data_IF_845625395531
#
_entry.id   IF_845625395531
#
_cell.length_a   1.000
_cell.length_b   1.000
_cell.length_c   1.000
_cell.angle_alpha   90.00
_cell.angle_beta   90.00
_cell.angle_gamma   90.00
#
_symmetry.space_group_name_H-M   'P 1'
#
loop_
_entity.id
_entity.type
_entity.pdbx_description
1 polymer ?
#
# COMPACT_ATOMS: atom_id res chain seq x y z
N UNK A 1 -0.73 63.28 -60.84
CA UNK A 1 0.92 63.21 -60.81
C UNK A 1 1.29 61.64 -60.46
N UNK A 2 1.10 60.78 -61.00
CA UNK A 2 1.06 59.02 -60.67
C UNK A 2 2.35 59.03 -60.30
N UNK A 3 2.55 58.32 -58.82
CA UNK A 3 4.17 58.09 -58.12
C UNK A 3 4.41 56.41 -58.73
N UNK A 4 5.44 56.53 -59.55
CA UNK A 4 6.00 55.32 -59.44
C UNK A 4 7.41 55.06 -58.46
N UNK A 5 7.00 53.62 -58.20
CA UNK A 5 8.18 53.27 -57.18
C UNK A 5 8.44 51.70 -57.81
N UNK A 6 10.12 51.64 -57.07
CA UNK A 6 10.33 50.57 -57.38
C UNK A 6 11.16 49.68 -56.46
N UNK A 7 10.78 48.37 -56.46
CA UNK A 7 11.78 47.32 -55.48
C UNK A 7 13.34 47.20 -55.66
N UNK A 8 14.07 47.40 -55.30
CA UNK A 8 15.60 47.21 -55.31
C UNK A 8 15.71 46.02 -54.16
N UNK A 9 16.78 45.24 -54.63
CA UNK A 9 17.66 44.45 -53.52
C UNK A 9 18.54 45.64 -52.79
N UNK A 10 18.75 45.41 -51.84
CA UNK A 10 20.02 45.95 -51.25
C UNK A 10 21.39 44.95 -50.25
N UNK A 11 22.05 44.83 -51.02
CA UNK A 11 22.99 44.01 -50.84
C UNK A 11 24.29 44.27 -49.29
N UNK A 12 23.74 45.80 -48.88
CA UNK A 12 24.50 45.95 -47.88
C UNK A 12 23.47 45.45 -46.47
N UNK A 13 22.52 45.12 -46.68
CA UNK A 13 21.72 45.11 -45.42
C UNK A 13 20.62 43.60 -46.29
N UNK A 14 21.20 43.35 -47.14
CA UNK A 14 20.25 41.81 -47.49
C UNK A 14 19.12 41.68 -47.49
N UNK A 15 18.10 43.27 -47.78
CA UNK A 15 17.07 43.29 -47.85
C UNK A 15 16.36 44.04 -49.27
N UNK A 16 15.06 43.88 -49.40
CA UNK A 16 14.17 44.20 -50.67
C UNK A 16 14.06 45.39 -49.79
N UNK A 17 14.22 46.63 -50.11
CA UNK A 17 14.24 48.07 -50.46
C UNK A 17 12.90 49.02 -51.63
N UNK A 18 11.78 49.42 -50.91
CA UNK A 18 11.15 50.58 -52.00
C UNK A 18 11.90 52.00 -52.24
N UNK A 19 11.90 52.37 -53.28
CA UNK A 19 12.16 53.65 -53.96
C UNK A 19 11.23 54.52 -54.35
N UNK A 20 11.22 55.41 -54.23
CA UNK A 20 10.47 56.53 -54.68
C UNK A 20 10.94 57.08 -56.63
N UNK A 21 10.82 56.54 -57.46
CA UNK A 21 11.28 57.41 -58.69
C UNK A 21 10.91 58.75 -58.76
N UNK A 22 11.94 59.63 -58.89
CA UNK A 22 11.45 61.35 -59.46
C UNK A 22 11.60 61.16 -60.43
N UNK A 23 10.66 61.29 -61.32
CA UNK A 23 10.02 61.45 -62.89
C UNK A 23 10.06 62.34 -62.79
N UNK A 24 11.64 62.45 -64.25
CA UNK A 24 12.46 63.86 -64.72
C UNK A 24 11.47 64.19 -65.25
N UNK A 25 10.39 64.87 -64.87
CA UNK A 25 9.63 66.30 -66.17
C UNK A 25 10.70 66.64 -66.76
N UNK A 26 10.82 66.87 -67.87
CA UNK A 26 11.68 67.97 -69.21
C UNK A 26 10.89 69.38 -68.94
N UNK A 27 11.62 70.06 -68.22
CA UNK A 27 11.77 71.56 -67.35
C UNK A 27 13.20 71.96 -67.07
N UNK A 28 13.92 73.08 -68.14
CA UNK A 28 14.75 73.02 -67.49
C UNK A 28 14.57 74.63 -67.03
N UNK A 29 14.78 73.86 -65.42
CA UNK A 29 14.83 75.31 -64.00
C UNK A 29 16.00 75.54 -63.58
N UNK A 30 16.94 76.74 -63.68
CA UNK A 30 18.07 76.99 -63.49
C UNK A 30 17.96 77.25 -61.99
N UNK A 31 17.59 77.08 -60.82
CA UNK A 31 18.32 76.93 -59.58
C UNK A 31 18.67 75.60 -59.08
N UNK A 32 20.15 75.95 -58.49
CA UNK A 32 20.22 75.33 -57.37
C UNK A 32 19.79 75.09 -55.69
N UNK A 33 19.85 73.86 -55.63
CA UNK A 33 19.49 73.82 -54.12
C UNK A 33 19.53 71.81 -53.83
N UNK A 34 20.77 71.85 -53.15
CA UNK A 34 20.76 70.40 -52.61
C UNK A 34 19.50 69.98 -51.39
N UNK A 35 18.85 69.21 -52.38
CA UNK A 35 18.12 68.53 -52.04
C UNK A 35 18.31 67.33 -51.44
N UNK A 36 18.21 68.11 -49.50
CA UNK A 36 18.07 66.52 -48.54
C UNK A 36 17.23 65.89 -48.93
N UNK A 37 17.07 65.15 -49.00
CA UNK A 37 15.96 64.50 -49.45
C UNK A 37 15.89 63.21 -48.47
N UNK A 38 15.34 64.35 -47.44
CA UNK A 38 14.59 63.04 -45.98
C UNK A 38 14.58 61.80 -46.55
N UNK A 39 15.46 60.64 -46.19
CA UNK A 39 15.40 59.27 -46.51
C UNK A 39 14.22 58.43 -45.15
N UNK A 40 13.38 58.66 -45.41
CA UNK A 40 12.22 58.17 -44.38
C UNK A 40 12.17 56.52 -44.50
N UNK A 41 13.22 56.39 -43.80
CA UNK A 41 13.46 54.39 -43.66
C UNK A 41 12.31 54.27 -42.78
N UNK A 42 11.53 53.48 -43.31
CA UNK A 42 10.50 52.82 -42.34
C UNK A 42 10.79 51.07 -42.22
N UNK A 43 11.40 51.13 -41.85
CA UNK A 43 11.90 49.72 -40.60
C UNK A 43 10.86 48.81 -40.29
N UNK A 44 9.75 47.81 -41.31
CA UNK A 44 9.39 46.90 -40.97
C UNK A 44 9.73 45.82 -40.18
N UNK A 45 10.46 45.97 -39.38
CA UNK A 45 10.85 44.80 -38.20
C UNK A 45 9.56 43.86 -38.12
N UNK A 46 9.52 43.11 -38.59
CA UNK A 46 8.33 41.73 -38.36
C UNK A 46 8.88 41.03 -38.70
N UNK A 47 9.94 40.09 -38.31
CA UNK A 47 10.11 38.66 -38.12
C UNK A 47 10.20 37.85 -36.55
N UNK A 48 9.04 37.65 -36.02
CA UNK A 48 9.47 36.84 -35.04
C UNK A 48 9.41 35.32 -35.45
N UNK A 49 10.86 35.29 -35.45
CA UNK A 49 11.01 33.80 -35.79
C UNK A 49 11.16 33.05 -34.91
N UNK A 50 10.21 32.20 -34.48
CA UNK A 50 10.49 31.21 -33.15
C UNK A 50 11.33 30.47 -33.16
N UNK A 51 12.67 30.85 -33.18
CA UNK A 51 13.80 29.27 -33.03
C UNK A 51 13.32 28.34 -31.94
N UNK A 52 13.34 27.45 -32.57
CA UNK A 52 13.50 26.36 -30.94
C UNK A 52 15.22 25.78 -31.23
N UNK A 53 15.27 25.99 -30.26
CA UNK A 53 16.89 26.11 -29.74
C UNK A 53 16.73 24.87 -29.01
N UNK A 54 17.58 23.57 -29.79
CA UNK A 54 17.57 22.52 -28.99
C UNK A 54 18.84 22.30 -28.06
N UNK A 55 18.44 21.47 -26.89
CA UNK A 55 19.02 21.72 -25.79
C UNK A 55 19.84 20.40 -26.23
N UNK A 56 21.17 20.37 -26.18
CA UNK A 56 21.78 18.74 -26.47
C UNK A 56 22.57 18.64 -25.05
N UNK A 57 22.32 18.94 -23.79
CA UNK A 57 23.12 19.01 -22.78
C UNK A 57 21.92 18.86 -21.09
N UNK A 58 22.22 18.66 -20.23
CA UNK A 58 21.35 18.13 -19.07
C UNK A 58 20.32 19.81 -18.56
N UNK A 59 18.82 19.32 -18.47
CA UNK A 59 18.56 20.10 -18.21
C UNK A 59 18.55 20.27 -16.63
N UNK A 60 19.11 21.74 -15.85
CA UNK A 60 19.41 21.92 -14.19
C UNK A 60 18.33 22.93 -14.16
N UNK A 61 17.15 22.73 -14.28
CA UNK A 61 15.98 23.55 -13.03
C UNK A 61 15.98 23.38 -12.06
N UNK A 62 16.57 24.98 -11.82
CA UNK A 62 16.58 25.70 -10.12
C UNK A 62 15.22 26.22 -9.89
N UNK A 63 14.47 25.52 -9.43
CA UNK A 63 12.96 25.40 -9.43
C UNK A 63 12.18 24.48 -9.43
N UNK A 64 10.64 24.78 -9.41
CA UNK A 64 9.72 23.98 -9.49
C UNK A 64 9.41 23.62 -11.28
N UNK A 65 8.92 22.16 -11.42
CA UNK A 65 8.98 22.22 -13.02
C UNK A 65 7.83 21.55 -13.09
N UNK A 66 7.05 22.10 -13.46
CA UNK A 66 5.50 21.59 -14.35
C UNK A 66 5.47 21.00 -15.24
N UNK A 67 4.83 19.45 -15.12
CA UNK A 67 4.94 18.52 -16.07
C UNK A 67 3.67 18.46 -16.60
N UNK A 68 2.81 18.62 -17.72
CA UNK A 68 1.67 18.56 -17.95
C UNK A 68 1.25 16.58 -18.78
N UNK A 69 2.60 16.43 -18.44
CA UNK A 69 2.43 14.56 -18.91
C UNK A 69 2.93 14.01 -17.59
N UNK A 70 3.08 12.36 -18.02
CA UNK A 70 4.00 11.64 -16.65
C UNK A 70 5.57 12.16 -16.79
N UNK A 71 5.71 11.94 -15.63
CA UNK A 71 7.33 11.91 -15.54
C UNK A 71 8.41 10.82 -15.40
N UNK A 72 9.35 10.49 -16.46
CA UNK A 72 9.62 9.02 -16.64
C UNK A 72 10.89 9.65 -16.08
N UNK A 73 11.63 8.83 -15.51
CA UNK A 73 12.51 9.17 -15.18
C UNK A 73 13.87 7.45 -14.86
N UNK A 74 14.44 7.12 -15.49
CA UNK A 74 15.23 5.90 -15.65
C UNK A 74 14.27 4.66 -16.31
N UNK A 75 13.16 5.13 -16.60
CA UNK A 75 11.99 4.01 -17.39
C UNK A 75 11.15 3.93 -16.38
N UNK A 76 10.99 4.76 -15.12
CA UNK A 76 10.28 4.41 -13.93
C UNK A 76 9.11 5.78 -14.16
N UNK A 77 7.62 5.25 -14.01
CA UNK A 77 6.36 6.56 -14.08
C UNK A 77 6.62 6.98 -12.85
N UNK A 78 6.14 8.20 -12.61
CA UNK A 78 5.66 9.08 -11.04
C UNK A 78 4.12 8.25 -11.32
N UNK A 79 3.56 7.92 -12.45
CA UNK A 79 2.35 7.85 -12.02
C UNK A 79 2.22 5.87 -11.56
N UNK A 80 2.93 5.22 -11.62
CA UNK A 80 3.11 3.88 -11.73
C UNK A 80 3.61 3.46 -10.34
N UNK A 81 4.48 4.57 -9.46
CA UNK A 81 4.63 4.54 -8.05
C UNK A 81 3.94 5.35 -7.42
N UNK A 82 2.81 5.95 -7.82
CA UNK A 82 1.83 6.99 -6.93
C UNK A 82 0.57 5.48 -6.67
N UNK A 83 0.13 4.83 -8.11
CA UNK A 83 -0.04 4.16 -7.92
C UNK A 83 0.01 2.89 -6.95
N UNK A 84 1.00 2.58 -6.97
CA UNK A 84 1.47 1.04 -6.12
C UNK A 84 1.68 1.72 -4.37
N UNK A 85 2.28 2.90 -4.00
CA UNK A 85 2.08 3.61 -3.22
C UNK A 85 0.41 3.32 -2.51
N UNK A 86 -0.41 4.13 -3.20
CA UNK A 86 -1.76 3.82 -3.00
C UNK A 86 -2.32 2.60 -2.48
N UNK A 87 -2.10 1.69 -3.41
CA UNK A 87 -2.50 0.12 -3.09
C UNK A 87 -1.71 -0.56 -1.90
N UNK A 88 -0.59 0.16 -1.50
CA UNK A 88 0.32 -0.30 0.12
C UNK A 88 -0.48 0.16 0.88
N UNK A 89 -0.97 1.53 1.13
CA UNK A 89 -1.58 2.01 2.08
C UNK A 89 -2.76 1.49 2.01
N UNK A 90 -3.69 1.25 1.02
CA UNK A 90 -4.76 0.14 1.40
C UNK A 90 -4.85 -1.21 1.65
N UNK A 91 -3.67 -1.46 1.49
CA UNK A 91 -3.32 -3.30 2.08
C UNK A 91 -2.96 -3.00 3.73
N UNK A 92 -2.42 -2.05 3.95
CA UNK A 92 -2.17 -1.72 5.38
C UNK A 92 -3.20 -1.38 5.82
N UNK A 93 -3.95 -0.56 5.42
CA UNK A 93 -5.05 -0.34 6.39
C UNK A 93 -6.07 -1.51 6.50
N UNK A 94 -5.92 -2.31 5.38
CA UNK A 94 -6.57 -3.94 5.45
C UNK A 94 -6.52 -4.70 6.40
N UNK A 95 -4.95 -4.53 6.73
CA UNK A 95 -4.57 -5.19 7.62
C UNK A 95 -4.75 -4.74 9.06
N UNK A 96 -4.61 -3.50 9.05
CA UNK A 96 -5.10 -2.62 10.46
C UNK A 96 -6.26 -2.92 11.22
N UNK A 97 -6.96 -2.93 10.46
CA UNK A 97 -8.84 -3.59 9.76
C UNK A 97 -8.63 -5.20 10.60
N UNK A 98 -7.97 -6.22 9.74
CA UNK A 98 -7.45 -7.32 9.98
C UNK A 98 -7.46 -7.61 11.53
N UNK A 99 -6.30 -7.21 11.94
CA UNK A 99 -5.58 -7.59 13.44
C UNK A 99 -6.31 -6.50 14.61
N UNK A 100 -6.89 -5.34 14.18
CA UNK A 100 -7.61 -4.82 15.46
C UNK A 100 -8.79 -4.41 15.77
N UNK A 101 -9.68 -5.19 14.37
CA UNK A 101 -10.92 -4.74 14.76
C UNK A 101 -11.73 -5.79 16.18
N UNK A 102 -12.16 -4.76 16.73
CA UNK A 102 -12.64 -5.05 17.89
C UNK A 102 -13.76 -6.69 17.80
N UNK A 103 -14.17 -6.79 17.00
CA UNK A 103 -15.50 -7.88 16.74
C UNK A 103 -14.49 -9.46 16.10
N UNK A 104 -13.55 -9.30 15.71
CA UNK A 104 -13.60 -10.36 13.94
C UNK A 104 -11.77 -10.72 14.57
N UNK A 105 -11.06 -9.50 15.00
CA UNK A 105 -9.47 -8.96 14.90
C UNK A 105 -8.66 -10.40 15.91
N UNK A 106 -7.38 -10.46 15.45
CA UNK A 106 -6.48 -11.23 16.87
C UNK A 106 -6.87 -10.65 17.79
N UNK A 107 -6.92 -10.09 18.59
CA UNK A 107 -7.49 -9.66 19.92
C UNK A 107 -8.65 -10.04 20.48
N UNK A 108 -9.76 -10.42 19.47
CA UNK A 108 -11.07 -10.97 20.07
C UNK A 108 -10.70 -12.54 20.05
N UNK A 109 -9.51 -13.14 19.18
CA UNK A 109 -9.46 -15.09 18.72
C UNK A 109 -9.01 -15.26 20.23
N UNK A 110 -7.70 -14.72 21.10
CA UNK A 110 -7.50 -15.25 22.02
C UNK A 110 -7.53 -14.00 23.20
N UNK A 111 -9.09 -14.33 23.30
CA UNK A 111 -9.61 -12.85 25.15
C UNK A 111 -8.61 -13.67 26.06
N UNK A 112 -8.44 -12.42 26.74
CA UNK A 112 -7.70 -12.39 27.98
C UNK A 112 -8.97 -13.59 28.78
N UNK A 113 -10.18 -13.22 28.46
CA UNK A 113 -11.30 -14.12 29.04
C UNK A 113 -10.78 -15.89 28.91
N UNK A 114 -10.97 -15.89 27.57
CA UNK A 114 -10.87 -17.88 27.61
C UNK A 114 -9.42 -17.95 27.79
N UNK A 115 -8.48 -17.26 28.02
CA UNK A 115 -7.23 -17.69 28.46
C UNK A 115 -7.15 -17.38 30.11
N UNK A 116 -8.06 -17.01 30.75
CA UNK A 116 -7.94 -16.81 32.05
C UNK A 116 -8.98 -17.71 32.53
N UNK A 117 -10.56 -18.19 31.94
CA UNK A 117 -11.23 -19.44 31.95
C UNK A 117 -10.06 -20.84 32.39
N UNK A 118 -9.27 -20.83 31.11
CA UNK A 118 -8.65 -22.27 31.14
C UNK A 118 -7.47 -21.93 32.35
N UNK A 119 -7.11 -20.84 32.81
CA UNK A 119 -6.16 -20.65 33.45
C UNK A 119 -6.69 -21.09 35.02
N UNK A 120 -8.27 -20.97 35.56
CA UNK A 120 -8.65 -21.26 36.22
C UNK A 120 -9.08 -22.59 36.40
N UNK A 121 -9.64 -23.01 35.13
CA UNK A 121 -9.96 -24.55 35.04
C UNK A 121 -8.63 -25.69 35.59
N UNK A 122 -7.45 -25.02 35.39
CA UNK A 122 -6.46 -25.61 35.67
C UNK A 122 -5.78 -25.79 36.88
N UNK A 123 -5.39 -23.94 37.40
CA UNK A 123 -4.92 -23.83 38.40
C UNK A 123 -5.56 -22.73 39.55
N UNK A 124 -7.21 -22.89 39.64
CA UNK A 124 -7.73 -22.45 40.78
C UNK A 124 -7.33 -22.93 41.68
N UNK A 125 -7.01 -22.51 43.07
CA UNK A 125 -6.78 -23.06 44.20
C UNK A 125 -8.12 -24.05 45.29
N UNK A 126 -8.97 -23.17 44.38
CA UNK A 126 -10.50 -23.84 44.99
C UNK A 126 -11.11 -24.56 44.38
N UNK A 127 -11.04 -24.66 43.11
CA UNK A 127 -11.88 -25.17 41.68
C UNK A 127 -11.10 -26.07 40.42
N UNK A 128 -9.75 -25.56 40.33
CA UNK A 128 -8.71 -26.44 39.50
C UNK A 128 -9.03 -27.70 39.30
N UNK A 129 -8.26 -28.23 38.62
CA UNK A 129 -8.24 -29.72 38.18
C UNK A 129 -7.32 -30.56 39.82
N UNK A 130 -6.48 -29.65 39.87
CA UNK A 130 -6.11 -30.43 41.53
C UNK A 130 -7.01 -30.47 42.43
N UNK A 131 -8.19 -30.01 42.85
CA UNK A 131 -8.95 -30.19 43.73
C UNK A 131 -10.30 -30.99 43.45
N UNK A 132 -10.21 -31.69 42.30
CA UNK A 132 -11.09 -32.16 41.76
C UNK A 132 -11.26 -33.30 41.99
N UNK A 133 -9.53 -34.21 42.50
CA UNK A 133 -9.54 -35.02 43.02
C UNK A 133 -8.50 -34.77 44.12
N UNK A 134 -9.47 -34.60 45.55
CA UNK A 134 -8.98 -34.44 46.95
C UNK A 134 -8.38 -35.91 46.99
N UNK A 135 -7.48 -35.45 48.01
CA UNK A 135 -6.70 -36.66 48.43
C UNK A 135 -7.31 -37.35 49.31
N UNK A 136 -8.22 -36.58 49.63
CA UNK A 136 -9.02 -37.18 50.72
C UNK A 136 -10.44 -37.70 50.44
N UNK A 137 -10.66 -37.52 49.30
CA UNK A 137 -11.52 -38.28 48.19
C UNK A 137 -11.21 -39.65 47.93
N UNK A 138 -9.63 -39.96 47.24
CA UNK A 138 -8.85 -40.92 47.09
C UNK A 138 -8.48 -41.63 48.58
N UNK A 139 -8.35 -41.15 49.20
CA UNK A 139 -7.86 -41.48 50.72
C UNK A 139 -9.28 -42.48 51.31
N UNK A 140 -10.29 -41.61 51.10
CA UNK A 140 -11.14 -42.12 51.62
C UNK A 140 -12.22 -43.46 50.58
N UNK A 141 -11.60 -43.59 49.69
CA UNK A 141 -11.99 -44.78 48.51
C UNK A 141 -11.11 -45.56 48.86
N UNK A 142 -9.82 -45.05 48.71
CA UNK A 142 -8.66 -46.48 49.20
C UNK A 142 -8.94 -47.05 50.26
N UNK A 143 -9.21 -46.71 51.81
CA UNK A 143 -9.69 -46.79 53.17
C UNK A 143 -11.16 -47.90 52.88
N UNK A 144 -11.70 -47.39 52.08
CA UNK A 144 -13.27 -48.15 51.82
C UNK A 144 -13.12 -49.50 51.32
N UNK A 145 -12.17 -49.57 50.12
CA UNK A 145 -11.43 -50.78 49.23
C UNK A 145 -10.68 -51.84 50.01
N UNK A 146 -9.64 -51.40 51.19
CA UNK A 146 -8.95 -51.61 52.15
C UNK A 146 -9.15 -52.30 53.77
N UNK A 147 -10.42 -51.60 53.72
CA UNK A 147 -10.49 -51.67 55.38
C UNK A 147 -10.47 -52.79 55.66
N UNK A 148 -10.30 -53.63 56.67
CA UNK A 148 -10.40 -55.36 56.96
C UNK A 148 -10.97 -55.71 57.21
N UNK A 149 -12.05 -54.88 57.63
CA UNK A 149 -13.48 -55.29 57.90
C UNK A 149 -14.29 -55.01 57.16
N UNK A 150 -14.65 -54.13 56.44
CA UNK A 150 -15.73 -53.87 55.90
C UNK A 150 -15.37 -53.75 54.31
N UNK A 151 -14.10 -53.87 53.99
CA UNK A 151 -13.66 -53.33 52.36
C UNK A 151 -13.65 -55.29 51.87
N UNK A 152 -13.13 -55.08 50.57
CA UNK A 152 -14.10 -56.01 49.11
C UNK A 152 -12.96 -57.11 49.59
N UNK A 153 -12.17 -57.33 50.22
CA UNK A 153 -11.10 -58.45 51.13
C UNK A 153 -11.83 -58.93 51.74
N UNK A 154 -12.76 -58.40 52.67
CA UNK A 154 -14.04 -58.82 53.77
C UNK A 154 -14.94 -59.72 53.70
N UNK A 155 -15.84 -58.68 52.39
CA UNK A 155 -16.69 -59.32 51.68
C UNK A 155 -16.84 -60.73 50.96
N UNK A 156 -15.81 -60.30 49.95
CA UNK A 156 -15.59 -61.80 49.41
C UNK A 156 -14.10 -62.74 50.36
N UNK A 157 -14.82 -63.33 51.62
CA UNK A 157 -13.77 -64.06 51.95
C UNK A 157 -13.85 -65.51 50.87
N UNK A 158 -12.76 -66.39 51.89
CA UNK A 158 -12.06 -67.21 50.88
C UNK A 158 -13.30 -68.55 51.26
N UNK A 159 -13.75 -68.29 52.20
CA UNK A 159 -15.19 -69.14 53.14
C UNK A 159 -15.99 -68.95 51.96
N UNK A 160 -16.64 -67.85 52.16
CA UNK A 160 -17.76 -67.90 51.39
C UNK A 160 -17.41 -68.01 49.50
N UNK A 161 -15.99 -67.81 49.26
CA UNK A 161 -15.83 -68.19 47.74
C UNK A 161 -16.04 -69.97 47.58
N UNK A 162 -15.42 -70.47 48.77
CA UNK A 162 -15.03 -72.05 48.83
C UNK A 162 -16.77 -72.46 48.91
N UNK A 163 -17.62 -72.34 49.65
CA UNK A 163 -18.58 -72.29 50.03
C UNK A 163 -19.76 -72.55 48.73
N UNK A 164 -19.13 -71.76 47.97
CA UNK A 164 -20.16 -71.28 46.35
C UNK A 164 -19.14 -72.12 45.25
N UNK A 165 -18.20 -72.98 45.33
CA UNK A 165 -17.35 -73.31 44.78
C UNK A 165 -17.63 -75.00 44.92
N UNK A 166 -18.10 -75.16 46.31
CA UNK A 166 -18.41 -76.59 46.59
C UNK A 166 -19.79 -76.86 46.26
N UNK A 167 -20.88 -75.80 46.70
CA UNK A 167 -22.02 -76.15 46.38
C UNK A 167 -22.29 -76.30 44.73
N UNK A 168 -21.73 -75.25 43.61
CA UNK A 168 -21.14 -75.58 42.40
C UNK A 168 -21.00 -77.61 42.22
N UNK A 169 -20.12 -77.52 42.85
CA UNK A 169 -18.89 -78.78 42.44
C UNK A 169 -20.56 -79.96 43.00
N UNK A 170 -20.89 -79.47 44.02
CA UNK A 170 -22.32 -81.13 44.56
C UNK A 170 -23.71 -80.70 43.26
N UNK A 171 -23.76 -79.93 42.73
CA UNK A 171 -24.54 -79.86 41.65
C UNK A 171 -23.94 -80.10 40.59
N UNK A 172 -22.81 -80.41 39.79
CA UNK A 172 -22.27 -80.84 38.91
C UNK A 172 -22.33 -82.64 39.23
N UNK A 173 -21.85 -82.56 40.61
CA UNK A 173 -22.01 -84.29 40.64
C UNK A 173 -22.75 -84.86 40.59
N UNK A 174 -24.25 -84.41 41.64
CA UNK A 174 -25.52 -84.68 41.07
C UNK A 174 -26.22 -84.73 40.28
N UNK A 175 -26.45 -84.04 39.42
CA UNK A 175 -27.07 -84.10 38.38
C UNK A 175 -26.66 -84.77 36.55
N UNK A 176 -25.97 -85.06 36.77
CA UNK A 176 -25.24 -86.72 36.03
C UNK A 176 -26.24 -87.82 35.84
#
# INVERSE_FOLDING_TARGET
MNKVYKLVWNTAIGSWVVVSEIVKGNKKSKINKIVKGSMFLLFIVNSNAILAQDINESLNVNGSLTATGDVVANGVSLTIVNTDLNQTKNDLNTLDDQVNNTSTGLVTKVSQVDFDSLNNQVNDSSTGLATKVSQSDFNSLNSQVNDVNTGLTSKASATDLNSLKNQTWNIQSNGG
#
